data_IF_844118134586
#
_entry.id   IF_844118134586
#
_cell.length_a   1.000
_cell.length_b   1.000
_cell.length_c   1.000
_cell.angle_alpha   90.00
_cell.angle_beta   90.00
_cell.angle_gamma   90.00
#
_symmetry.space_group_name_H-M   'P 1'
#
loop_
_entity.id
_entity.type
_entity.pdbx_description
1 polymer ?
#
# COMPACT_ATOMS: atom_id res chain seq x y z
N UNK A 1 7.72 1.96 -0.75
CA UNK A 1 6.01 1.94 -0.70
C UNK A 1 5.17 0.75 -0.62
N UNK A 2 4.10 0.85 0.52
CA UNK A 2 3.33 -0.42 0.50
C UNK A 2 1.92 -0.76 -0.12
N UNK A 3 1.49 -1.51 -0.34
CA UNK A 3 -0.06 -1.68 -0.96
C UNK A 3 -1.30 -0.80 -1.00
N UNK A 4 -1.49 -0.41 0.58
CA UNK A 4 -2.17 0.78 1.15
C UNK A 4 -2.22 1.84 0.51
N UNK A 5 -0.80 2.57 1.00
CA UNK A 5 -0.08 3.30 0.58
C UNK A 5 -0.32 4.08 -0.63
N UNK A 6 0.34 3.02 -1.68
CA UNK A 6 -0.04 3.19 -2.67
C UNK A 6 -1.60 3.37 -3.93
N UNK A 7 -2.15 2.67 -3.26
CA UNK A 7 -3.46 2.80 -3.24
C UNK A 7 -3.90 4.16 -2.75
N UNK A 8 -4.15 4.62 -1.76
CA UNK A 8 -4.26 5.82 -1.16
C UNK A 8 -3.49 7.11 -1.91
N UNK A 9 -2.01 7.01 -2.46
CA UNK A 9 -1.45 7.77 -2.97
C UNK A 9 -2.46 7.83 -4.79
N UNK A 10 -2.32 6.93 -5.45
CA UNK A 10 -3.01 7.01 -6.41
C UNK A 10 -4.53 7.41 -6.51
N UNK A 11 -5.08 7.01 -5.31
CA UNK A 11 -6.83 7.02 -5.67
C UNK A 11 -7.00 8.77 -5.33
N UNK A 12 -5.94 9.77 -4.56
CA UNK A 12 -5.55 10.91 -4.35
C UNK A 12 -5.52 12.29 -5.60
N UNK A 13 -5.13 10.97 -6.85
CA UNK A 13 -4.88 11.79 -8.34
C UNK A 13 -5.98 11.64 -9.28
N UNK A 14 -7.42 10.96 -8.92
CA UNK A 14 -8.46 10.60 -9.59
C UNK A 14 -9.31 11.26 -8.93
N UNK A 15 -10.08 11.33 -9.98
CA UNK A 15 -11.74 12.47 -9.41
C UNK A 15 -12.37 10.96 -8.50
N UNK A 16 -12.80 11.90 -7.50
CA UNK A 16 -13.69 11.08 -6.38
C UNK A 16 -14.68 9.84 -7.03
N UNK A 17 -15.36 9.94 -8.41
CA UNK A 17 -16.54 9.46 -8.85
C UNK A 17 -15.73 7.77 -9.43
N UNK A 18 -14.41 8.27 -10.20
CA UNK A 18 -14.07 6.79 -10.55
C UNK A 18 -12.59 6.43 -9.44
N UNK A 19 -13.27 6.63 -8.29
CA UNK A 19 -11.64 5.92 -7.46
C UNK A 19 -12.06 4.72 -7.03
N UNK A 20 -13.64 4.18 -6.79
CA UNK A 20 -13.50 2.77 -6.53
C UNK A 20 -13.34 2.09 -7.32
N UNK A 21 -13.77 2.65 -8.65
CA UNK A 21 -13.31 1.18 -9.71
C UNK A 21 -11.88 0.97 -9.72
N UNK A 22 -10.89 2.45 -9.48
CA UNK A 22 -9.65 2.53 -10.00
C UNK A 22 -9.06 2.12 -8.88
N UNK A 23 -9.32 1.77 -7.45
CA UNK A 23 -9.16 1.25 -6.58
C UNK A 23 -9.24 -0.61 -6.55
N UNK A 24 -9.99 -0.96 -7.43
CA UNK A 24 -10.37 -2.14 -7.41
C UNK A 24 -9.59 -2.87 -8.05
N UNK A 25 -9.26 -2.20 -9.46
CA UNK A 25 -8.52 -2.63 -10.53
C UNK A 25 -7.23 -2.25 -10.39
N UNK A 26 -6.80 -1.79 -9.36
CA UNK A 26 -5.21 -1.50 -8.61
C UNK A 26 -5.15 -2.89 -7.78
N UNK A 27 -6.19 -2.96 -7.01
CA UNK A 27 -6.10 -4.63 -5.92
C UNK A 27 -5.52 -6.12 -7.37
N UNK A 28 -6.87 -5.66 -8.43
CA UNK A 28 -6.65 -6.92 -8.82
C UNK A 28 -5.18 -7.16 -10.16
N UNK A 29 -4.74 -5.62 -10.55
CA UNK A 29 -3.67 -5.73 -11.41
C UNK A 29 -2.24 -5.83 -10.14
N UNK A 30 -2.48 -5.89 -8.56
CA UNK A 30 -1.44 -5.89 -8.14
C UNK A 30 -0.81 -7.65 -8.15
N UNK A 31 -1.59 -8.48 -8.46
CA UNK A 31 -1.24 -9.66 -8.64
C UNK A 31 -0.47 -10.14 -9.85
N UNK A 32 -0.59 -9.51 -10.76
CA UNK A 32 -0.39 -9.70 -11.95
C UNK A 32 0.69 -8.51 -12.64
N UNK A 33 1.75 -8.63 -13.29
CA UNK A 33 2.59 -7.65 -13.62
C UNK A 33 2.20 -7.17 -15.29
N UNK A 34 1.44 -7.72 -16.08
CA UNK A 34 1.13 -7.51 -17.31
C UNK A 34 -0.23 -6.48 -16.80
N UNK A 35 -1.38 -7.26 -16.13
CA UNK A 35 -2.44 -6.30 -15.60
C UNK A 35 -1.50 -4.94 -14.86
N UNK A 36 -0.74 -4.93 -14.17
CA UNK A 36 -0.09 -3.55 -13.69
C UNK A 36 0.18 -2.55 -14.97
N UNK A 37 1.04 -3.37 -15.95
CA UNK A 37 1.52 -2.29 -17.16
C UNK A 37 0.10 -1.58 -17.82
N UNK A 38 -1.01 -2.58 -18.34
CA UNK A 38 -2.16 -2.18 -18.67
C UNK A 38 -3.11 -0.89 -18.03
N UNK A 39 -3.00 -1.72 -16.61
CA UNK A 39 -3.61 -0.36 -16.06
C UNK A 39 -2.58 0.81 -15.83
N UNK A 40 -1.40 0.92 -16.01
CA UNK A 40 -0.92 2.40 -16.06
C UNK A 40 -1.15 3.01 -17.36
N UNK A 41 -0.83 2.22 -18.57
CA UNK A 41 -1.49 2.62 -19.84
C UNK A 41 -3.18 3.09 -19.71
N UNK A 42 -3.87 2.33 -19.34
CA UNK A 42 -4.72 2.91 -19.45
C UNK A 42 -5.21 4.11 -18.92
N UNK A 43 -4.99 4.40 -17.44
CA UNK A 43 -4.24 5.34 -16.52
C UNK A 43 -4.18 6.79 -16.99
N UNK A 44 -3.16 6.50 -17.92
CA UNK A 44 -2.90 7.82 -19.06
C UNK A 44 -3.48 8.01 -20.20
N UNK A 45 -4.06 7.04 -21.06
CA UNK A 45 -5.11 6.97 -22.09
C UNK A 45 -6.16 7.56 -21.26
N UNK A 46 -6.90 7.97 -20.10
CA UNK A 46 -8.04 8.36 -19.51
C UNK A 46 -7.50 9.57 -19.21
N UNK A 47 -6.16 10.70 -19.29
CA UNK A 47 -5.93 11.68 -18.63
C UNK A 47 -5.26 11.85 -17.14
N UNK A 48 -5.69 10.40 -17.03
CA UNK A 48 -5.08 10.55 -15.14
C UNK A 48 -3.33 10.20 -15.68
N UNK A 49 -2.89 11.04 -16.16
CA UNK A 49 -0.89 11.03 -15.98
C UNK A 49 -0.38 10.79 -14.66
N UNK A 50 -0.35 11.68 -13.80
CA UNK A 50 -0.35 11.85 -12.55
C UNK A 50 -0.49 10.07 -11.45
N UNK A 51 -1.67 9.44 -12.06
CA UNK A 51 -2.26 8.16 -11.61
C UNK A 51 -1.01 7.69 -12.02
N UNK A 52 -1.15 7.38 -13.63
CA UNK A 52 0.01 6.32 -14.43
C UNK A 52 1.54 6.30 -13.37
N UNK A 53 2.01 7.71 -13.44
CA UNK A 53 3.08 7.82 -13.12
C UNK A 53 3.50 7.52 -11.33
N UNK A 54 2.73 7.36 -10.72
CA UNK A 54 2.50 7.37 -9.70
C UNK A 54 2.51 5.55 -9.02
N UNK A 55 2.00 5.20 -10.47
CA UNK A 55 2.04 3.39 -10.19
C UNK A 55 3.40 2.90 -11.20
N UNK A 56 3.65 3.78 -12.12
CA UNK A 56 4.91 3.20 -12.52
C UNK A 56 6.32 3.47 -11.59
N UNK A 57 6.01 4.94 -11.19
CA UNK A 57 7.21 5.04 -10.37
C UNK A 57 7.88 4.06 -9.29
N UNK A 58 6.37 3.19 -8.52
CA UNK A 58 6.71 2.33 -7.81
C UNK A 58 6.28 1.05 -7.89
N UNK A 59 6.47 0.94 -8.83
CA UNK A 59 5.97 -0.97 -9.52
C UNK A 59 7.06 -1.97 -9.05
N UNK A 60 8.24 -1.48 -9.26
CA UNK A 60 8.85 -1.87 -8.43
C UNK A 60 9.33 -2.53 -6.84
N UNK A 61 8.74 -1.44 -6.21
CA UNK A 61 8.42 -1.36 -4.33
C UNK A 61 7.47 -2.14 -4.13
N UNK A 62 5.88 -2.48 -5.05
CA UNK A 62 5.30 -2.84 -4.45
C UNK A 62 5.08 -4.42 -5.46
N UNK A 63 5.82 -4.85 -6.34
CA UNK A 63 5.48 -6.05 -7.09
C UNK A 63 6.70 -6.91 -6.43
N UNK A 64 8.29 -6.56 -5.66
CA UNK A 64 9.23 -7.23 -5.26
C UNK A 64 9.02 -8.79 -4.64
N UNK A 65 7.64 -8.86 -3.72
CA UNK A 65 7.16 -9.86 -3.50
C UNK A 65 7.05 -11.30 -4.36
N UNK A 66 6.60 -11.06 -5.41
CA UNK A 66 6.85 -11.86 -6.58
C UNK A 66 8.12 -12.69 -7.07
N UNK A 67 8.77 -12.26 -6.25
CA UNK A 67 10.30 -13.21 -6.51
C UNK A 67 10.09 -14.38 -5.49
N UNK A 68 9.57 -14.42 -4.92
CA UNK A 68 8.95 -15.65 -3.57
C UNK A 68 7.85 -16.34 -4.13
N UNK A 69 8.10 -17.74 -3.88
CA UNK A 69 7.12 -18.37 -3.96
C UNK A 69 5.48 -17.92 -3.56
N UNK A 70 4.48 -18.43 -3.94
CA UNK A 70 2.88 -17.76 -4.60
C UNK A 70 2.41 -18.27 -3.44
N UNK A 71 2.95 -18.91 -2.77
CA UNK A 71 2.35 -19.57 -0.78
C UNK A 71 2.61 -18.73 -0.06
N UNK A 72 3.41 -17.62 -0.19
CA UNK A 72 4.04 -16.46 0.75
C UNK A 72 3.31 -15.30 0.61
N UNK A 73 2.84 -14.95 -0.74
CA UNK A 73 2.65 -13.76 -1.20
C UNK A 73 1.50 -12.93 -1.07
N UNK A 74 0.77 -13.57 0.24
CA UNK A 74 -0.46 -13.41 0.90
C UNK A 74 -0.29 -12.52 2.37
N UNK A 75 1.08 -13.31 2.96
CA UNK A 75 1.89 -12.87 3.80
C UNK A 75 2.48 -11.68 3.55
N UNK A 76 3.65 -11.84 2.56
CA UNK A 76 4.86 -10.78 2.53
C UNK A 76 3.69 -9.41 1.99
N UNK A 77 2.69 -9.52 1.10
CA UNK A 77 1.89 -7.71 0.86
C UNK A 77 1.15 -7.62 1.57
N UNK A 78 0.49 -8.05 2.62
CA UNK A 78 -0.35 -7.34 3.97
C UNK A 78 0.57 -6.75 4.96
N UNK A 79 0.08 -5.49 5.50
CA UNK A 79 0.69 -5.20 6.95
C UNK A 79 -0.24 -5.92 7.90
N UNK A 80 -0.63 -6.82 7.87
CA UNK A 80 -1.41 -7.20 8.40
C UNK A 80 -0.86 -7.81 10.25
N UNK A 81 0.21 -8.10 9.98
CA UNK A 81 1.79 -8.45 11.08
C UNK A 81 2.31 -7.19 11.81
N UNK A 82 2.23 -6.68 11.07
CA UNK A 82 2.76 -4.73 11.73
C UNK A 82 2.09 -4.28 12.20
N UNK A 83 0.77 -4.17 11.61
CA UNK A 83 -0.80 -3.18 11.79
C UNK A 83 -0.92 -4.19 13.21
N UNK A 84 -0.83 -5.38 13.63
CA UNK A 84 -1.69 -5.87 14.91
C UNK A 84 -0.40 -5.39 15.94
N UNK A 85 0.77 -5.66 15.68
CA UNK A 85 2.15 -5.07 16.47
C UNK A 85 2.02 -3.94 16.87
N UNK A 86 1.72 -2.86 15.76
CA UNK A 86 1.66 -1.58 16.32
C UNK A 86 0.34 -0.96 17.26
N UNK A 87 -0.90 -1.81 17.06
CA UNK A 87 -1.91 -1.73 17.74
C UNK A 87 -1.75 -2.21 18.73
N UNK A 88 -1.21 -3.31 19.32
CA UNK A 88 -0.54 -3.65 20.84
C UNK A 88 0.02 -2.28 21.64
N UNK A 89 0.94 -1.90 20.74
CA UNK A 89 2.09 -1.09 21.40
C UNK A 89 1.66 0.21 21.68
N UNK A 90 0.07 0.34 20.68
CA UNK A 90 -0.37 1.85 20.99
C UNK A 90 -1.42 1.34 22.78
N UNK A 91 -2.20 0.13 22.03
CA UNK A 91 -2.82 -0.43 23.36
C UNK A 91 -1.83 0.10 24.86
N UNK A 92 -0.87 -0.30 24.99
CA UNK A 92 -0.40 -0.47 26.01
C UNK A 92 0.84 0.36 26.63
N UNK A 93 1.04 1.26 25.29
CA UNK A 93 1.64 2.86 25.94
C UNK A 93 0.12 3.82 26.26
N UNK A 94 -0.75 3.51 25.46
CA UNK A 94 -2.08 4.40 25.87
C UNK A 94 -2.66 4.60 27.88
N UNK A 95 -2.27 4.09 28.40
CA UNK A 95 -2.22 4.26 29.89
C UNK A 95 -1.27 5.18 30.10
N UNK A 96 -0.03 5.07 29.51
CA UNK A 96 1.02 6.17 30.01
C UNK A 96 0.58 7.47 29.40
N UNK A 97 0.18 8.87 29.88
CA UNK A 97 0.09 10.22 29.24
C UNK A 97 1.42 10.67 28.64
N UNK A 98 2.48 10.56 29.21
CA UNK A 98 3.79 11.09 29.00
C UNK A 98 4.61 9.85 29.73
N UNK A 99 5.92 9.89 28.46
CA UNK A 99 6.99 8.60 29.47
C UNK A 99 7.80 9.88 29.48
N UNK A 100 8.68 9.71 31.22
CA UNK A 100 9.40 10.65 32.20
C UNK A 100 10.53 10.49 31.15
N UNK A 101 11.04 9.60 30.37
CA UNK A 101 12.56 9.73 29.85
C UNK A 101 12.75 8.60 28.51
N UNK A 102 13.59 8.37 27.84
CA UNK A 102 13.54 7.83 26.19
C UNK A 102 13.50 6.12 27.15
N UNK A 103 14.41 6.04 28.33
CA UNK A 103 14.94 4.46 28.82
C UNK A 103 13.06 3.69 29.09
N UNK A 104 12.48 4.84 29.73
CA UNK A 104 10.86 4.26 30.04
C UNK A 104 10.14 3.87 28.80
N UNK A 105 10.22 4.10 27.54
CA UNK A 105 9.93 3.55 26.58
C UNK A 105 10.03 2.33 25.76
N UNK A 106 10.92 1.69 26.57
CA UNK A 106 12.11 0.21 25.77
C UNK A 106 10.92 -0.64 26.76
N UNK A 107 10.20 -0.56 27.62
CA UNK A 107 10.14 -1.26 28.91
C UNK A 107 8.42 -1.44 28.57
#
# INVERSE_FOLDING_TARGET
>A
MCHVHLIRQTLKRVPKKKQKEVADKIKEALVDRQKFNDLIRELDSMGYKSAADTLENFQYDVMNYMQFPESHWRKIRTTNMMERTNKEIKRRSKVVGAFPNQKSVLI
#
